data_IF_322861589918
#
_entry.id   IF_322861589918
#
_cell.length_a   1.000
_cell.length_b   1.000
_cell.length_c   1.000
_cell.angle_alpha   90.00
_cell.angle_beta   90.00
_cell.angle_gamma   90.00
#
_symmetry.space_group_name_H-M   'P 1'
#
loop_
_entity.id
_entity.type
_entity.pdbx_description
1 polymer ?
#
# COMPACT_ATOMS: atom_id res chain seq x y z
N UNK A 1 -2.23 -26.24 31.10
CA UNK A 1 -3.22 -26.02 30.37
C UNK A 1 -3.47 -24.69 29.19
N UNK A 2 -2.63 -25.31 27.65
CA UNK A 2 -3.04 -23.93 27.14
C UNK A 2 -4.22 -24.68 26.50
N UNK A 3 -5.60 -24.10 26.20
CA UNK A 3 -6.76 -24.21 25.21
C UNK A 3 -6.44 -23.72 23.81
N UNK A 4 -5.94 -24.54 22.54
CA UNK A 4 -6.39 -24.68 21.30
C UNK A 4 -7.21 -23.46 20.29
N UNK A 5 -6.86 -22.19 20.56
CA UNK A 5 -8.01 -21.20 19.78
C UNK A 5 -8.04 -21.76 18.26
N UNK A 6 -9.25 -22.38 18.12
CA UNK A 6 -9.35 -22.97 16.63
C UNK A 6 -9.64 -21.81 16.10
N UNK A 7 -9.57 -20.84 15.07
CA UNK A 7 -9.64 -19.71 14.01
C UNK A 7 -10.80 -20.68 12.96
N UNK A 8 -11.88 -20.23 12.60
CA UNK A 8 -12.17 -20.99 11.92
C UNK A 8 -13.08 -19.80 11.33
N UNK A 9 -12.86 -19.63 9.76
CA UNK A 9 -13.44 -18.83 9.10
C UNK A 9 -14.38 -19.47 7.87
N UNK A 10 -15.30 -18.91 7.81
CA UNK A 10 -16.22 -19.53 6.62
C UNK A 10 -17.44 -18.60 6.40
N UNK A 11 -17.04 -17.59 5.17
CA UNK A 11 -18.04 -16.10 4.72
C UNK A 11 -19.17 -17.32 3.79
N UNK A 12 -20.38 -17.30 4.33
CA UNK A 12 -21.60 -17.55 3.41
C UNK A 12 -22.46 -16.96 3.11
N UNK A 13 -23.05 -15.62 2.11
CA UNK A 13 -24.13 -14.60 2.42
C UNK A 13 -25.22 -15.48 2.17
N UNK A 14 -25.99 -15.06 3.13
CA UNK A 14 -27.68 -14.69 3.29
C UNK A 14 -27.86 -14.68 4.62
N UNK A 15 -27.19 -14.09 5.06
CA UNK A 15 -27.59 -13.78 6.95
C UNK A 15 -27.54 -12.27 7.78
N UNK A 16 -27.42 -11.15 6.88
CA UNK A 16 -27.15 -9.64 7.42
C UNK A 16 -28.01 -9.54 8.57
N UNK A 17 -29.01 -10.33 8.38
CA UNK A 17 -30.04 -10.00 9.38
C UNK A 17 -29.92 -10.28 10.80
N UNK A 18 -29.32 -11.29 10.61
CA UNK A 18 -29.04 -11.98 12.68
C UNK A 18 -27.67 -11.89 12.77
N UNK A 19 -26.67 -11.05 12.24
CA UNK A 19 -25.14 -10.71 12.78
C UNK A 19 -25.21 -10.05 14.26
N UNK A 20 -26.39 -9.07 14.56
CA UNK A 20 -26.34 -7.89 15.32
C UNK A 20 -25.31 -7.07 14.78
N UNK A 21 -24.07 -6.31 15.49
CA UNK A 21 -23.61 -5.01 15.71
C UNK A 21 -22.05 -5.76 15.12
N UNK A 22 -21.71 -6.16 13.67
CA UNK A 22 -20.28 -6.76 13.70
C UNK A 22 -19.20 -5.56 13.70
N UNK A 23 -18.24 -6.24 14.31
CA UNK A 23 -16.93 -5.25 14.77
C UNK A 23 -15.92 -4.26 12.88
N UNK A 24 -16.24 -2.99 13.19
CA UNK A 24 -15.57 -3.02 12.16
C UNK A 24 -14.15 -2.61 12.08
N UNK A 25 -13.49 -3.02 11.05
CA UNK A 25 -11.70 -2.35 11.06
C UNK A 25 -11.41 -1.10 11.26
N UNK A 26 -10.61 -0.89 12.62
CA UNK A 26 -10.61 0.53 12.31
C UNK A 26 -8.97 0.43 11.84
N UNK A 27 -9.00 1.87 10.46
CA UNK A 27 -8.53 2.04 9.79
C UNK A 27 -7.70 3.33 9.82
N UNK A 28 -7.22 4.17 11.01
CA UNK A 28 -7.00 4.87 11.89
C UNK A 28 -5.08 4.97 11.56
N UNK A 29 -4.76 3.49 11.86
CA UNK A 29 -3.44 3.06 11.65
C UNK A 29 -3.00 3.51 10.19
N UNK A 30 -4.26 3.60 9.29
CA UNK A 30 -3.73 3.74 7.72
C UNK A 30 -3.76 5.20 7.81
N UNK A 31 -4.75 5.64 8.11
CA UNK A 31 -5.41 7.43 7.61
C UNK A 31 -6.23 7.30 8.57
N UNK A 32 -6.41 9.07 9.13
CA UNK A 32 -7.80 9.07 10.27
C UNK A 32 -8.32 9.39 9.46
N UNK A 33 -9.07 9.26 8.01
CA UNK A 33 -10.14 9.43 7.33
C UNK A 33 -10.00 9.97 5.82
N UNK A 34 -10.93 9.99 4.68
CA UNK A 34 -11.18 9.96 3.67
C UNK A 34 -10.42 11.88 3.30
N UNK A 35 -10.64 12.35 3.95
CA UNK A 35 -10.41 13.80 4.28
C UNK A 35 -8.94 13.98 4.69
N UNK A 36 -8.65 12.75 5.26
CA UNK A 36 -6.66 13.19 6.60
C UNK A 36 -6.18 13.78 5.70
N UNK A 37 -5.71 15.10 5.91
CA UNK A 37 -4.48 15.75 4.76
C UNK A 37 -3.44 15.19 5.02
N UNK A 38 -2.79 13.70 5.37
CA UNK A 38 -2.05 13.02 5.29
C UNK A 38 -2.48 12.33 4.14
N UNK A 39 -3.27 11.98 3.78
CA UNK A 39 -3.91 10.95 2.90
C UNK A 39 -3.59 12.15 1.22
N UNK A 40 -4.59 12.90 1.39
CA UNK A 40 -4.17 13.66 0.45
C UNK A 40 -2.61 14.88 0.20
N UNK A 41 -2.01 14.39 1.10
CA UNK A 41 -0.08 14.56 1.15
C UNK A 41 0.41 13.47 0.06
N UNK A 42 0.01 12.19 0.39
CA UNK A 42 0.64 10.84 0.17
C UNK A 42 0.20 10.67 -1.23
N UNK A 43 -0.74 11.28 -1.31
CA UNK A 43 -1.62 10.71 -2.54
C UNK A 43 -0.99 11.90 -4.01
N UNK A 44 -0.44 13.10 -3.56
CA UNK A 44 0.44 14.50 -3.98
C UNK A 44 1.65 13.60 -4.55
N UNK A 45 2.20 13.10 -3.59
CA UNK A 45 3.58 12.91 -3.14
C UNK A 45 3.65 11.68 -4.31
N UNK A 46 2.95 10.55 -4.38
CA UNK A 46 2.82 9.39 -5.03
C UNK A 46 2.94 9.44 -6.31
N UNK A 47 1.91 11.08 -7.05
CA UNK A 47 1.96 11.35 -7.89
C UNK A 47 3.17 11.93 -8.46
N UNK A 48 3.79 12.90 -7.67
CA UNK A 48 5.23 13.77 -8.29
C UNK A 48 6.65 12.60 -8.39
N UNK A 49 6.48 11.48 -7.08
CA UNK A 49 7.61 10.74 -7.42
C UNK A 49 7.43 9.53 -8.25
N UNK A 50 6.52 9.45 -8.75
CA UNK A 50 5.64 8.86 -9.95
C UNK A 50 6.24 9.41 -11.31
N UNK A 51 6.09 10.32 -11.74
CA UNK A 51 6.75 11.20 -12.62
C UNK A 51 7.93 12.07 -12.26
N UNK A 52 8.70 12.07 -11.06
CA UNK A 52 10.21 11.87 -10.76
C UNK A 52 11.01 10.68 -11.26
N UNK A 53 10.33 9.91 -11.03
CA UNK A 53 10.75 7.89 -11.36
C UNK A 53 10.93 7.78 -12.84
N UNK A 54 9.18 7.53 -13.57
CA UNK A 54 9.60 7.38 -14.70
C UNK A 54 11.05 8.81 -15.50
N UNK A 55 11.11 9.82 -15.47
CA UNK A 55 11.78 11.08 -16.10
C UNK A 55 12.86 10.48 -16.01
N UNK A 56 13.64 10.02 -14.56
CA UNK A 56 14.53 9.92 -14.26
C UNK A 56 15.29 8.43 -14.77
N UNK A 57 14.28 7.57 -14.68
CA UNK A 57 14.97 5.69 -14.58
C UNK A 57 14.56 5.30 -16.23
N UNK A 58 13.10 5.71 -16.70
CA UNK A 58 12.51 5.08 -17.93
C UNK A 58 14.03 4.81 -19.26
N UNK A 59 14.11 3.63 -19.77
CA UNK A 59 14.86 3.21 -20.73
C UNK A 59 16.38 3.86 -20.54
N UNK A 60 16.71 4.16 -19.21
CA UNK A 60 18.15 4.03 -18.26
C UNK A 60 18.64 3.09 -17.97
N UNK A 61 17.57 2.05 -16.92
CA UNK A 61 17.76 1.12 -16.35
C UNK A 61 19.17 0.21 -17.03
N UNK A 62 19.11 -0.39 -17.93
CA UNK A 62 20.08 -1.73 -18.40
C UNK A 62 21.43 -0.61 -18.81
N UNK A 63 21.36 0.35 -18.96
CA UNK A 63 22.39 1.27 -19.04
C UNK A 63 23.58 1.82 -17.60
N UNK A 64 22.65 1.56 -16.48
CA UNK A 64 22.66 1.78 -15.03
C UNK A 64 23.49 0.36 -14.49
N UNK A 65 22.80 -0.90 -15.26
CA UNK A 65 23.24 -2.06 -14.89
C UNK A 65 24.17 -2.24 -15.54
N UNK A 66 24.79 -2.15 -16.46
CA UNK A 66 26.08 -2.36 -17.38
C UNK A 66 26.95 -2.11 -16.45
N UNK A 67 26.84 -0.61 -16.26
CA UNK A 67 28.08 0.21 -15.31
C UNK A 67 28.81 -0.58 -13.76
N UNK A 68 28.07 -2.07 -13.40
CA UNK A 68 28.35 -2.35 -12.65
C UNK A 68 27.96 -1.68 -11.35
N UNK A 69 29.22 -1.64 -10.48
CA UNK A 69 29.42 -1.01 -9.37
C UNK A 69 29.16 0.80 -9.14
N UNK A 70 29.32 1.30 -10.61
CA UNK A 70 29.60 2.69 -10.80
C UNK A 70 28.38 2.91 -11.40
N UNK A 71 27.44 2.26 -11.56
CA UNK A 71 25.92 2.16 -11.74
C UNK A 71 25.24 2.66 -10.73
N UNK A 72 24.07 3.14 -11.04
CA UNK A 72 22.80 3.60 -9.96
C UNK A 72 21.57 2.68 -10.15
N UNK A 73 21.67 1.59 -10.61
CA UNK A 73 20.59 0.49 -10.29
C UNK A 73 19.70 0.29 -8.98
N UNK A 74 20.74 -0.09 -7.72
CA UNK A 74 20.39 -0.14 -6.63
C UNK A 74 19.83 1.36 -6.40
N UNK A 75 20.03 3.07 -6.30
CA UNK A 75 19.11 3.96 -6.19
C UNK A 75 17.96 3.89 -7.01
N UNK A 76 17.82 3.38 -8.10
CA UNK A 76 16.78 3.25 -9.04
C UNK A 76 15.44 2.24 -8.32
N UNK A 77 16.17 0.84 -7.53
CA UNK A 77 15.22 0.30 -6.90
C UNK A 77 14.63 1.08 -5.78
N UNK A 78 15.41 1.46 -4.92
CA UNK A 78 15.17 2.15 -3.69
C UNK A 78 14.08 3.02 -4.01
N UNK A 79 14.22 3.78 -4.62
CA UNK A 79 13.28 4.90 -5.15
C UNK A 79 12.32 4.47 -5.78
N UNK A 80 12.24 3.33 -6.09
CA UNK A 80 10.69 2.02 -6.68
C UNK A 80 10.18 1.43 -5.58
N UNK A 81 10.95 1.36 -4.98
CA UNK A 81 9.86 0.31 -3.39
C UNK A 81 9.82 1.18 -2.58
N UNK A 82 10.06 2.49 -2.39
CA UNK A 82 9.45 3.32 -1.73
C UNK A 82 8.25 4.17 -2.31
N UNK A 83 8.13 4.34 -3.60
CA UNK A 83 6.94 4.36 -4.19
C UNK A 83 5.86 3.49 -4.18
N UNK A 84 6.55 2.12 -4.35
CA UNK A 84 5.34 1.40 -4.05
C UNK A 84 4.67 0.79 -2.67
N UNK A 85 5.65 1.13 -1.89
CA UNK A 85 4.88 1.15 -0.08
C UNK A 85 4.34 2.03 -0.15
N UNK A 86 4.57 3.42 -0.51
CA UNK A 86 3.55 4.77 -0.64
C UNK A 86 2.11 4.14 -1.28
N UNK A 87 2.13 4.20 -2.20
CA UNK A 87 0.88 3.69 -3.18
C UNK A 87 0.30 2.55 -2.52
N UNK A 88 1.05 1.30 -2.03
CA UNK A 88 0.40 0.26 -1.25
C UNK A 88 -0.52 0.40 -0.38
N UNK A 89 0.45 1.56 0.90
CA UNK A 89 -0.34 2.16 1.88
C UNK A 89 -1.42 2.65 1.34
N UNK A 90 -2.06 3.70 0.49
CA UNK A 90 -2.59 4.05 -0.34
C UNK A 90 -3.86 3.60 -1.00
N UNK A 91 -3.30 2.32 -1.56
CA UNK A 91 -4.37 1.51 -2.50
C UNK A 91 -4.89 0.81 -1.26
N UNK A 92 -4.36 -0.01 -0.28
CA UNK A 92 -4.58 -0.88 0.65
C UNK A 92 -6.00 -0.40 1.77
N UNK A 93 -5.66 1.07 2.01
CA UNK A 93 -6.85 1.75 3.05
C UNK A 93 -8.40 2.18 1.93
N UNK A 94 -8.03 2.51 0.79
CA UNK A 94 -9.17 2.66 -0.13
C UNK A 94 -10.07 1.11 -0.45
N UNK A 95 -9.16 0.21 -0.53
CA UNK A 95 -9.52 -1.61 -0.66
C UNK A 95 -10.24 -1.44 0.50
N UNK A 96 -9.78 -1.00 1.83
CA UNK A 96 -10.51 -1.65 3.30
C UNK A 96 -11.94 -0.67 3.44
N UNK A 97 -11.61 0.44 3.15
CA UNK A 97 -12.71 0.95 3.81
C UNK A 97 -14.02 0.86 2.42
N UNK A 98 -13.95 0.03 1.80
CA UNK A 98 -15.29 -0.66 0.96
C UNK A 98 -15.53 -2.13 1.11
N UNK A 99 -14.93 -2.81 1.63
CA UNK A 99 -14.94 -4.08 2.02
C UNK A 99 -15.65 -4.62 3.48
#
# INVERSE_FOLDING_TARGET
>A
MIPDRRLSATASGHGAAELGDLPEWNLADLYSGMEAPELKRDIARAAQDAVGFETRWKGTLAAEAERGVAGRLGEALQAYEALEELIGRIVSYAGLIYA
#
